data_IF_367772848794
#
_entry.id   IF_367772848794
#
_cell.length_a   1.000
_cell.length_b   1.000
_cell.length_c   1.000
_cell.angle_alpha   90.00
_cell.angle_beta   90.00
_cell.angle_gamma   90.00
#
_symmetry.space_group_name_H-M   'P 1'
#
loop_
_entity.id
_entity.type
_entity.pdbx_description
1 polymer ?
#
# COMPACT_ATOMS: atom_id res chain seq x y z
N UNK A 1 -21.24 8.65 20.88
CA UNK A 1 -19.78 9.38 20.91
C UNK A 1 -19.32 7.22 20.41
N UNK A 2 -19.55 6.41 21.00
CA UNK A 2 -18.74 5.54 20.62
C UNK A 2 -19.17 5.33 19.21
N UNK A 3 -20.86 4.78 19.14
CA UNK A 3 -21.25 4.58 18.13
C UNK A 3 -20.62 5.45 16.27
N UNK A 4 -20.32 6.53 16.95
CA UNK A 4 -20.10 7.43 15.87
C UNK A 4 -18.66 6.79 15.57
N UNK A 5 -17.85 6.90 16.37
CA UNK A 5 -16.45 6.79 16.69
C UNK A 5 -16.03 5.42 15.81
N UNK A 6 -17.04 4.10 15.96
CA UNK A 6 -17.32 3.30 15.09
C UNK A 6 -17.41 3.79 13.99
N UNK A 7 -18.22 4.19 13.66
CA UNK A 7 -19.15 4.80 11.92
C UNK A 7 -18.05 5.06 11.31
N UNK A 8 -17.13 6.50 12.48
CA UNK A 8 -16.31 7.12 11.46
C UNK A 8 -15.07 6.52 10.88
N UNK A 9 -14.73 5.15 12.20
CA UNK A 9 -13.41 4.05 11.56
C UNK A 9 -14.24 3.72 10.54
N UNK A 10 -15.10 2.75 10.71
CA UNK A 10 -15.38 1.62 9.60
C UNK A 10 -15.98 1.95 8.55
N UNK A 11 -15.97 3.39 8.37
CA UNK A 11 -16.82 3.95 6.85
C UNK A 11 -16.46 5.10 6.23
N UNK A 12 -15.70 6.24 7.20
CA UNK A 12 -15.01 7.26 6.74
C UNK A 12 -13.77 7.43 6.62
N UNK A 13 -13.37 6.97 7.37
CA UNK A 13 -11.49 7.16 7.49
C UNK A 13 -10.49 7.07 6.61
N UNK A 14 -10.70 5.64 5.97
CA UNK A 14 -9.85 5.57 4.46
C UNK A 14 -10.55 6.33 3.10
N UNK A 15 -11.45 6.49 3.14
CA UNK A 15 -11.98 7.46 2.18
C UNK A 15 -11.44 8.90 2.06
N UNK A 16 -11.68 9.37 3.50
CA UNK A 16 -11.23 10.95 3.78
C UNK A 16 -9.76 11.03 3.83
N UNK A 17 -8.82 10.23 4.00
CA UNK A 17 -7.65 9.80 3.85
C UNK A 17 -6.98 9.89 2.51
N UNK A 18 -7.91 8.98 1.44
CA UNK A 18 -7.67 8.81 0.55
C UNK A 18 -7.73 10.26 -0.83
N UNK A 19 -8.96 10.94 -0.12
CA UNK A 19 -9.01 12.44 -0.62
C UNK A 19 -8.20 13.35 -0.14
N UNK A 20 -7.48 12.93 1.17
CA UNK A 20 -6.60 14.17 1.37
C UNK A 20 -5.11 13.30 0.78
N UNK A 21 -5.05 12.57 0.26
CA UNK A 21 -3.71 12.20 -0.35
C UNK A 21 -3.92 12.64 -1.89
N UNK A 22 -4.65 12.96 -2.11
CA UNK A 22 -5.11 12.86 -3.69
C UNK A 22 -5.53 14.44 -3.93
N UNK A 23 -5.55 14.85 -2.80
CA UNK A 23 -6.01 16.69 -2.82
C UNK A 23 -4.08 17.40 -2.62
N UNK A 24 -3.76 16.26 -1.41
CA UNK A 24 -1.64 16.49 -1.84
C UNK A 24 -0.93 16.53 -2.95
N UNK A 25 -1.56 15.06 -3.46
CA UNK A 25 -0.91 15.16 -5.02
C UNK A 25 -1.44 15.78 -6.08
N UNK A 26 -2.58 16.25 -5.97
CA UNK A 26 -3.56 17.47 -6.72
C UNK A 26 -3.06 18.27 -6.67
N UNK A 27 -2.58 19.13 -5.30
CA UNK A 27 -1.84 20.24 -5.20
C UNK A 27 -0.25 20.40 -5.35
N UNK A 28 0.56 19.36 -5.68
CA UNK A 28 1.82 19.66 -6.75
C UNK A 28 1.53 19.91 -7.95
N UNK A 29 1.57 21.26 -8.03
CA UNK A 29 1.98 21.55 -9.54
C UNK A 29 2.34 20.69 -10.59
N UNK A 30 3.67 20.16 -10.15
CA UNK A 30 4.83 19.29 -11.24
C UNK A 30 3.93 17.88 -11.55
N UNK A 31 3.67 17.37 -10.44
CA UNK A 31 2.92 15.85 -10.14
C UNK A 31 1.83 16.21 -11.32
N UNK A 32 1.07 16.75 -11.20
CA UNK A 32 -0.62 17.36 -11.33
C UNK A 32 -0.40 17.17 -13.09
N UNK A 33 0.12 17.86 -13.76
CA UNK A 33 0.21 17.82 -15.45
C UNK A 33 0.76 16.40 -15.75
N UNK A 34 1.16 15.38 -15.24
CA UNK A 34 2.37 14.37 -15.42
C UNK A 34 1.57 13.42 -14.68
N UNK A 35 0.91 13.13 -13.74
CA UNK A 35 -0.29 12.34 -13.61
C UNK A 35 -1.49 12.33 -14.17
N UNK A 36 -1.84 10.99 -14.81
CA UNK A 36 -3.13 10.60 -15.36
C UNK A 36 -3.99 10.29 -13.97
N UNK A 37 -4.85 11.28 -13.53
CA UNK A 37 -5.47 11.47 -12.11
C UNK A 37 -6.45 9.93 -12.78
N UNK A 38 -6.97 9.62 -13.58
CA UNK A 38 -7.75 8.42 -13.96
C UNK A 38 -6.81 7.06 -13.99
N UNK A 39 -6.04 7.03 -14.47
CA UNK A 39 -5.66 6.13 -14.33
C UNK A 39 -5.01 5.50 -12.99
N UNK A 40 -4.19 6.71 -12.25
CA UNK A 40 -3.55 6.17 -10.82
C UNK A 40 -4.89 6.04 -9.72
N UNK A 41 -6.05 6.64 -9.91
CA UNK A 41 -7.43 6.03 -8.99
C UNK A 41 -7.57 4.81 -9.59
N UNK A 42 -7.42 4.06 -11.00
CA UNK A 42 -8.08 3.35 -11.20
C UNK A 42 -6.97 1.85 -10.47
N UNK A 43 -5.87 2.36 -10.49
CA UNK A 43 -4.79 1.36 -9.91
C UNK A 43 -4.60 1.26 -8.21
N UNK A 44 -5.19 2.74 -7.76
CA UNK A 44 -5.22 2.71 -6.46
C UNK A 44 -6.43 1.55 -6.05
N UNK A 45 -7.43 1.57 -6.95
CA UNK A 45 -8.77 1.03 -6.67
C UNK A 45 -8.49 -0.46 -6.70
N UNK A 46 -8.21 -1.33 -7.84
CA UNK A 46 -7.27 -2.59 -8.12
C UNK A 46 -6.77 -2.65 -7.03
N UNK A 47 -5.30 -2.10 -6.74
CA UNK A 47 -4.56 -2.41 -6.05
C UNK A 47 -4.94 -2.92 -4.70
N UNK A 48 -5.96 -2.00 -4.14
CA UNK A 48 -6.30 -1.73 -3.00
C UNK A 48 -7.60 -2.56 -2.61
N UNK A 49 -8.23 -3.31 -3.56
CA UNK A 49 -8.84 -4.55 -3.67
C UNK A 49 -8.46 -5.51 -3.53
N UNK A 50 -7.13 -6.25 -3.98
CA UNK A 50 -6.20 -7.08 -4.41
C UNK A 50 -5.82 -7.04 -2.79
N UNK A 51 -5.26 -6.08 -2.34
CA UNK A 51 -4.81 -5.62 -0.90
C UNK A 51 -5.59 -6.48 0.21
N UNK A 52 -6.83 -6.23 0.17
CA UNK A 52 -7.91 -6.62 0.89
C UNK A 52 -7.93 -8.07 1.39
N UNK A 53 -7.79 -8.83 -0.38
CA UNK A 53 -8.13 -9.91 -0.44
C UNK A 53 -8.09 -10.75 0.86
N UNK A 54 -6.53 -10.98 1.91
CA UNK A 54 -6.09 -11.38 2.13
C UNK A 54 -7.31 -11.69 4.15
N UNK A 55 -7.99 -10.32 3.81
CA UNK A 55 -8.68 -10.04 5.20
C UNK A 55 -9.78 -11.85 5.12
N UNK A 56 -9.89 -12.35 3.96
CA UNK A 56 -11.21 -13.57 4.32
C UNK A 56 -10.33 -14.38 4.57
N UNK A 57 -9.06 -14.49 4.92
CA UNK A 57 -8.57 -15.70 5.61
C UNK A 57 -8.89 -15.87 7.33
N UNK A 58 -9.33 -14.69 7.78
CA UNK A 58 -9.86 -14.43 9.05
C UNK A 58 -10.82 -15.70 9.53
N UNK A 59 -11.61 -16.26 7.91
CA UNK A 59 -12.34 -17.68 8.42
C UNK A 59 -11.96 -18.55 8.60
N UNK A 60 -10.35 -18.60 8.72
CA UNK A 60 -9.92 -19.51 9.66
C UNK A 60 -9.89 -19.56 11.02
N UNK A 61 -10.21 -18.41 11.85
CA UNK A 61 -10.48 -18.00 12.88
C UNK A 61 -9.21 -18.54 13.77
N UNK A 62 -8.57 -19.32 14.77
CA UNK A 62 -7.36 -19.13 15.40
C UNK A 62 -5.84 -19.89 14.55
N UNK A 63 -6.69 -20.34 13.21
CA UNK A 63 -5.52 -21.17 12.28
C UNK A 63 -4.93 -19.93 12.01
N UNK A 64 -5.58 -18.80 11.88
CA UNK A 64 -5.28 -17.52 11.07
C UNK A 64 -3.90 -16.52 11.80
N UNK A 65 -3.72 -16.93 13.12
CA UNK A 65 -2.13 -16.38 13.59
C UNK A 65 -1.31 -17.36 13.14
N UNK A 66 -1.22 -18.64 12.94
CA UNK A 66 -0.25 -19.38 12.49
C UNK A 66 0.26 -19.53 11.19
N UNK A 67 -1.10 -20.41 10.11
CA UNK A 67 -1.04 -20.15 9.17
C UNK A 67 -1.52 -18.68 7.72
N UNK A 68 -2.50 -18.63 8.74
CA UNK A 68 -3.31 -17.39 8.35
C UNK A 68 -2.19 -15.74 7.94
N UNK A 69 -1.15 -15.77 9.12
CA UNK A 69 -0.31 -14.71 8.51
C UNK A 69 0.61 -14.72 7.37
N UNK A 70 1.44 -15.92 8.02
CA UNK A 70 2.11 -16.17 6.65
C UNK A 70 1.79 -16.36 5.31
N UNK A 71 0.47 -16.85 5.03
CA UNK A 71 -0.08 -16.53 3.49
C UNK A 71 -0.11 -15.04 3.08
N UNK A 72 -0.73 -14.03 4.27
CA UNK A 72 -1.11 -12.94 4.17
C UNK A 72 0.00 -12.28 3.99
N UNK A 73 1.22 -12.84 4.63
CA UNK A 73 2.36 -11.54 4.35
C UNK A 73 3.19 -12.38 3.05
N UNK A 74 3.19 -13.30 3.25
CA UNK A 74 3.97 -13.75 1.61
C UNK A 74 2.78 -12.93 -0.07
N UNK A 75 1.50 -13.17 0.42
CA UNK A 75 0.68 -12.00 -0.52
C UNK A 75 1.31 -11.19 -1.01
N UNK A 76 1.10 -10.05 0.38
CA UNK A 76 1.64 -8.86 0.63
C UNK A 76 3.14 -8.41 -0.52
N UNK A 77 3.92 -9.48 -0.31
CA UNK A 77 5.01 -9.46 -0.39
C UNK A 77 5.27 -9.32 -2.07
N UNK A 78 4.22 -10.53 -2.74
CA UNK A 78 4.63 -11.12 -3.96
C UNK A 78 3.56 -10.05 -4.31
N UNK A 79 2.87 -9.33 -3.98
CA UNK A 79 2.18 -7.83 -4.61
C UNK A 79 2.95 -6.68 -4.38
N UNK A 80 3.65 -6.88 -3.83
CA UNK A 80 4.68 -5.23 -3.53
C UNK A 80 5.79 -5.69 -5.00
N UNK A 81 6.07 -6.78 -5.13
CA UNK A 81 6.82 -7.38 -6.06
C UNK A 81 6.42 -6.61 -7.66
N UNK A 82 5.31 -7.24 -7.86
CA UNK A 82 4.16 -7.18 -8.83
C UNK A 82 4.23 -5.49 -9.17
N UNK A 83 3.50 -5.08 -7.73
CA UNK A 83 3.68 -3.47 -8.09
C UNK A 83 4.54 -2.88 -7.85
N UNK A 84 6.05 -3.13 -7.90
CA UNK A 84 7.38 -2.28 -8.26
C UNK A 84 7.78 -2.30 -9.52
N UNK A 85 7.35 -3.78 -10.45
CA UNK A 85 7.65 -4.32 -11.93
C UNK A 85 6.92 -3.27 -12.54
N UNK A 86 5.33 -3.01 -12.25
CA UNK A 86 4.09 -2.54 -13.10
C UNK A 86 4.53 -1.29 -12.80
N UNK A 87 5.25 -0.59 -11.82
CA UNK A 87 5.29 0.52 -11.05
C UNK A 87 6.66 1.14 -12.45
N UNK A 88 8.04 0.39 -12.64
CA UNK A 88 8.59 0.71 -13.54
C UNK A 88 8.37 0.01 -15.08
N UNK A 89 7.39 -0.61 -14.86
CA UNK A 89 6.53 -0.50 -16.21
C UNK A 89 5.98 0.21 -17.28
N UNK A 90 4.88 -0.59 -18.57
CA UNK A 90 4.18 0.75 -19.19
C UNK A 90 3.27 0.57 -18.25
N UNK A 91 2.58 0.39 -16.97
CA UNK A 91 2.01 0.46 -16.39
C UNK A 91 1.80 2.08 -15.45
N UNK A 92 3.53 2.18 -14.86
CA UNK A 92 4.21 3.07 -14.36
C UNK A 92 3.69 4.45 -15.49
N UNK A 93 4.44 4.09 -16.96
CA UNK A 93 4.52 5.57 -18.11
C UNK A 93 3.18 5.70 -18.38
N UNK A 94 2.09 4.96 -18.13
CA UNK A 94 0.64 5.49 -18.50
C UNK A 94 0.42 6.02 -17.25
N UNK A 95 0.88 6.20 -15.79
CA UNK A 95 0.84 6.56 -14.58
C UNK A 95 1.51 8.33 -14.55
N UNK A 96 2.48 8.21 -15.47
CA UNK A 96 3.70 9.42 -15.61
C UNK A 96 4.24 9.14 -14.21
N UNK A 97 4.75 7.83 -13.61
CA UNK A 97 5.04 8.29 -12.81
C UNK A 97 6.80 7.23 -12.81
N UNK A 98 6.87 6.54 -13.90
CA UNK A 98 7.78 5.39 -14.05
C UNK A 98 9.44 5.72 -13.66
N UNK A 99 9.64 7.08 -13.87
CA UNK A 99 11.14 7.60 -13.43
C UNK A 99 10.88 8.11 -12.34
N UNK A 100 9.80 8.83 -11.31
CA UNK A 100 9.41 9.25 -10.10
C UNK A 100 9.20 8.60 -9.40
N UNK A 101 10.16 8.08 -7.79
CA UNK A 101 10.11 7.19 -6.72
C UNK A 101 9.20 8.10 -5.61
N UNK A 102 8.48 9.32 -5.95
CA UNK A 102 7.95 10.24 -5.09
C UNK A 102 6.47 9.60 -5.54
N UNK A 103 6.06 9.95 -6.71
CA UNK A 103 4.90 9.73 -7.18
C UNK A 103 4.27 8.35 -6.51
N UNK A 104 5.67 7.36 -6.89
CA UNK A 104 5.40 6.00 -7.29
C UNK A 104 4.87 5.47 -5.41
N UNK A 105 5.22 6.12 -4.55
CA UNK A 105 5.37 5.96 -3.07
C UNK A 105 4.10 6.60 -3.04
N UNK A 106 3.30 7.78 -3.44
CA UNK A 106 2.55 8.30 -2.99
C UNK A 106 1.39 6.83 -3.33
N UNK A 107 1.23 6.52 -4.84
CA UNK A 107 0.19 5.66 -5.23
C UNK A 107 0.66 4.44 -4.22
N UNK A 108 1.52 3.65 -4.22
CA UNK A 108 1.52 3.09 -2.82
C UNK A 108 0.98 2.80 -1.72
N UNK A 109 1.13 4.06 -1.28
CA UNK A 109 0.39 4.02 0.11
C UNK A 109 -0.78 4.47 -0.06
N UNK A 110 -1.01 5.00 -0.79
CA UNK A 110 -3.05 4.96 -0.93
C UNK A 110 -3.47 3.90 -1.06
N UNK A 111 -2.94 2.72 -2.23
CA UNK A 111 -3.30 1.47 -1.95
C UNK A 111 -3.07 1.07 -1.28
N UNK A 112 -2.09 1.40 -0.27
CA UNK A 112 -1.66 0.39 0.94
C UNK A 112 -3.10 0.82 1.90
N UNK A 113 -2.90 2.08 1.90
CA UNK A 113 -4.33 2.03 2.95
C UNK A 113 -5.75 1.86 2.74
N UNK A 114 -6.20 2.13 1.43
CA UNK A 114 -6.88 1.45 0.78
C UNK A 114 -7.39 -0.14 0.89
N UNK A 115 -6.15 -0.65 0.88
CA UNK A 115 -6.38 -1.67 0.64
C UNK A 115 -6.34 -2.45 2.23
N UNK A 116 -5.35 -2.32 3.51
CA UNK A 116 -5.57 -2.10 5.01
C UNK A 116 -7.07 -2.26 5.44
N UNK A 117 -7.39 -1.28 5.02
CA UNK A 117 -9.32 -0.56 5.16
C UNK A 117 -9.88 -1.91 4.63
N UNK A 118 -9.94 -2.22 3.00
CA UNK A 118 -10.65 -3.83 2.74
C UNK A 118 -10.10 -4.89 3.45
N UNK A 119 -9.36 -4.91 3.61
CA UNK A 119 -8.66 -6.44 4.66
C UNK A 119 -9.28 -5.96 6.32
N UNK A 120 -9.28 -4.74 6.88
CA UNK A 120 -9.95 -4.98 8.34
C UNK A 120 -11.46 -4.90 8.12
N UNK A 121 -12.28 -4.49 7.09
CA UNK A 121 -13.58 -4.92 6.71
C UNK A 121 -14.24 -5.80 6.84
N UNK A 122 -13.36 -6.88 5.71
CA UNK A 122 -13.58 -8.25 5.24
C UNK A 122 -13.06 -8.70 6.48
N UNK A 123 -11.91 -8.87 7.30
CA UNK A 123 -11.48 -9.48 8.72
C UNK A 123 -12.47 -9.76 9.20
N UNK A 124 -13.00 -8.52 10.33
CA UNK A 124 -14.33 -8.41 10.51
C UNK A 124 -15.45 -8.92 10.05
N UNK A 125 -15.74 -8.99 9.47
CA UNK A 125 -17.01 -8.92 9.00
C UNK A 125 -17.16 -10.43 8.73
N UNK A 126 -16.08 -11.30 8.71
CA UNK A 126 -15.89 -12.81 8.06
C UNK A 126 -15.40 -13.67 9.42
N UNK A 127 -14.32 -13.51 10.23
CA UNK A 127 -13.73 -13.57 11.09
C UNK A 127 -14.28 -13.36 12.43
N UNK A 128 -14.80 -12.29 12.95
CA UNK A 128 -15.64 -11.87 14.12
C UNK A 128 -14.59 -11.63 15.36
N UNK A 129 -13.27 -11.67 14.72
CA UNK A 129 -12.25 -11.53 15.55
C UNK A 129 -11.97 -10.30 16.14
N UNK A 130 -11.56 -10.62 17.43
CA UNK A 130 -10.99 -8.87 18.25
C UNK A 130 -9.74 -7.98 17.27
N UNK A 131 -8.92 -8.76 16.76
CA UNK A 131 -7.77 -8.06 16.37
C UNK A 131 -7.49 -7.71 14.57
N UNK A 132 -8.84 -7.63 13.93
CA UNK A 132 -8.92 -7.08 12.84
C UNK A 132 -8.13 -5.72 12.40
N UNK A 133 -7.82 -4.61 13.40
CA UNK A 133 -7.22 -3.90 13.63
C UNK A 133 -5.44 -3.88 13.34
N UNK A 134 -5.19 -5.26 13.93
CA UNK A 134 -3.84 -5.32 13.95
C UNK A 134 -3.51 -6.42 12.66
N UNK A 135 -4.36 -7.11 12.62
CA UNK A 135 -4.31 -7.74 10.85
C UNK A 135 -4.37 -7.15 9.76
N UNK A 136 -4.91 -6.10 9.72
CA UNK A 136 -4.61 -4.50 9.07
C UNK A 136 -3.36 -4.26 8.38
N UNK A 137 -2.38 -4.16 9.75
CA UNK A 137 -0.89 -3.60 9.44
C UNK A 137 -0.08 -4.39 8.65
N UNK A 138 -0.49 -5.69 8.43
CA UNK A 138 0.10 -6.69 7.54
C UNK A 138 0.33 -6.03 6.11
N UNK A 139 -0.68 -5.53 5.76
CA UNK A 139 -0.57 -4.39 4.72
C UNK A 139 0.67 -4.13 4.13
N UNK A 140 1.10 -3.09 5.71
CA UNK A 140 2.54 -2.67 5.21
C UNK A 140 3.53 -3.61 4.60
N UNK A 141 3.66 -4.56 4.51
CA UNK A 141 4.50 -5.51 3.53
C UNK A 141 4.67 -5.54 2.16
N UNK A 142 3.78 -4.69 1.85
CA UNK A 142 3.39 -4.53 0.09
C UNK A 142 4.25 -3.51 0.04
N UNK A 143 4.71 -2.97 0.88
CA UNK A 143 5.62 -1.48 0.79
C UNK A 143 7.26 -2.10 0.60
N UNK A 144 7.20 -3.07 1.02
CA UNK A 144 8.95 -3.44 1.36
C UNK A 144 9.80 -3.63 0.26
N UNK A 145 9.30 -3.95 -0.86
CA UNK A 145 9.94 -4.26 -2.23
C UNK A 145 10.35 -2.94 -2.68
N UNK A 146 9.42 -2.18 -2.96
CA UNK A 146 10.04 -0.81 -3.35
C UNK A 146 10.71 -0.23 -2.09
N UNK A 147 10.65 0.21 -1.06
CA UNK A 147 11.50 0.70 0.09
C UNK A 147 13.03 0.12 -0.44
N UNK A 148 12.81 -1.44 -0.24
CA UNK A 148 14.33 -2.14 -0.63
C UNK A 148 14.92 -1.13 -2.08
N UNK A 149 14.30 -1.39 -3.29
CA UNK A 149 14.56 -0.57 -4.58
C UNK A 149 14.79 0.47 -4.48
N UNK A 150 14.01 1.63 -3.85
CA UNK A 150 14.89 2.77 -3.29
C UNK A 150 15.83 2.79 -2.41
N UNK A 151 15.74 2.30 -1.23
CA UNK A 151 16.71 2.04 -0.60
C UNK A 151 18.43 1.44 -1.13
N UNK A 152 18.09 0.92 -1.85
CA UNK A 152 19.65 0.57 -2.90
C UNK A 152 19.87 1.18 -3.79
N UNK A 153 18.79 1.96 -4.22
CA UNK A 153 18.87 3.12 -5.87
C UNK A 153 20.12 4.17 -4.73
N UNK A 154 19.82 4.65 -3.61
CA UNK A 154 20.12 5.99 -3.04
C UNK A 154 21.66 5.64 -2.48
N UNK A 155 21.68 4.01 -1.97
CA UNK A 155 22.99 3.24 -1.36
C UNK A 155 24.10 4.01 -2.60
N UNK A 156 23.69 3.61 -3.94
CA UNK A 156 24.59 3.31 -4.78
C UNK A 156 25.23 4.66 -5.33
N UNK A 157 24.64 6.02 -4.08
CA UNK A 157 24.83 7.47 -5.19
C UNK A 157 25.62 8.26 -3.61
N UNK A 158 25.85 6.95 -2.64
CA UNK A 158 26.79 7.69 -1.83
C UNK A 158 28.31 7.12 -1.92
N UNK A 159 28.89 8.15 -2.68
CA UNK A 159 30.47 7.92 -3.02
C UNK A 159 31.32 6.70 -1.94
N UNK A 160 32.22 5.74 -2.34
CA UNK A 160 32.52 5.11 -1.74
C UNK A 160 33.51 5.66 -0.99
N UNK A 161 33.83 5.27 0.53
CA UNK A 161 34.52 5.54 1.65
C UNK A 161 36.14 5.89 0.47
N UNK A 162 36.74 7.21 0.89
CA UNK A 162 37.80 7.78 0.08
C UNK A 162 39.36 7.25 1.15
N UNK A 163 38.84 6.56 2.10
CA UNK A 163 39.88 6.31 2.91
C UNK A 163 41.12 5.47 2.04
N UNK A 164 41.98 5.76 1.60
CA UNK A 164 43.15 4.68 1.09
C UNK A 164 43.18 3.62 2.21
N UNK A 165 43.04 2.17 1.91
CA UNK A 165 43.37 1.03 2.49
C UNK A 165 45.07 1.70 2.86
N UNK A 166 45.11 2.07 4.04
CA UNK A 166 46.82 1.83 4.32
C UNK A 166 47.63 1.01 4.11
#
# INVERSE_FOLDING_TARGET
MERLITFFQSYLLAPLLIIILLLVMGSLKGLKEQLSMKYALLYILIAGLLLGTPGFLSVLQDEYVWGGIFISVGTYFILGLLALLTMKGGVGKSLGVSDKPFGQACILIASTILGAWIHYLLFTRFGGLPYGHIAMMQSLWFLIPFLTEFSLSRFHLVPPPIYELW
#
